data_IF_218510508160
#
_entry.id   IF_218510508160
#
_cell.length_a   1.000
_cell.length_b   1.000
_cell.length_c   1.000
_cell.angle_alpha   90.00
_cell.angle_beta   90.00
_cell.angle_gamma   90.00
#
_symmetry.space_group_name_H-M   'P 1'
#
loop_
_entity.id
_entity.type
_entity.pdbx_description
1 polymer ?
#
# COMPACT_ATOMS: atom_id res chain seq x y z
N UNK A 1 -99.58 -49.61 -23.32
CA UNK A 1 -99.43 -49.27 -24.57
C UNK A 1 -99.19 -47.44 -24.62
N UNK A 2 -99.78 -46.60 -23.96
CA UNK A 2 -99.50 -45.26 -23.72
C UNK A 2 -98.16 -44.69 -23.01
N UNK A 3 -98.68 -45.46 -21.88
CA UNK A 3 -97.48 -45.60 -20.49
C UNK A 3 -96.21 -45.67 -21.21
N UNK A 4 -96.11 -46.51 -21.95
CA UNK A 4 -94.98 -47.34 -22.71
C UNK A 4 -94.55 -46.71 -24.02
N UNK A 5 -95.07 -46.05 -24.87
CA UNK A 5 -94.71 -44.92 -25.82
C UNK A 5 -94.29 -43.49 -24.84
N UNK A 6 -95.22 -43.08 -23.80
CA UNK A 6 -94.25 -41.98 -23.33
C UNK A 6 -93.04 -42.07 -22.84
N UNK A 7 -92.76 -43.33 -22.13
CA UNK A 7 -91.99 -44.05 -20.98
C UNK A 7 -90.54 -43.73 -22.22
N UNK A 8 -91.06 -44.37 -23.58
CA UNK A 8 -89.90 -44.15 -24.65
C UNK A 8 -89.53 -43.22 -24.81
N UNK A 9 -90.57 -42.18 -25.07
CA UNK A 9 -90.20 -40.96 -25.90
C UNK A 9 -89.42 -39.86 -24.68
N UNK A 10 -89.56 -40.00 -23.15
CA UNK A 10 -88.68 -39.69 -21.83
C UNK A 10 -87.14 -40.02 -22.37
N UNK A 11 -86.80 -41.93 -22.54
CA UNK A 11 -86.36 -41.98 -22.30
C UNK A 11 -84.48 -41.46 -23.80
N UNK A 12 -85.40 -41.33 -24.74
CA UNK A 12 -84.89 -40.67 -26.10
C UNK A 12 -84.68 -38.89 -26.30
N UNK A 13 -85.43 -38.44 -25.39
CA UNK A 13 -85.35 -37.03 -25.15
C UNK A 13 -83.67 -36.50 -23.91
N UNK A 14 -83.87 -37.68 -22.83
CA UNK A 14 -82.76 -37.67 -21.93
C UNK A 14 -81.66 -38.28 -22.99
N UNK A 15 -81.32 -39.40 -23.64
CA UNK A 15 -80.65 -39.56 -24.62
C UNK A 15 -80.08 -38.49 -25.22
N UNK A 16 -80.93 -37.49 -25.78
CA UNK A 16 -80.59 -36.73 -26.91
C UNK A 16 -79.62 -35.49 -25.97
N UNK A 17 -80.25 -35.21 -24.64
CA UNK A 17 -80.01 -34.40 -23.68
C UNK A 17 -78.43 -34.40 -23.49
N UNK A 18 -78.15 -35.84 -23.41
CA UNK A 18 -76.84 -36.26 -23.26
C UNK A 18 -76.08 -35.94 -23.78
N UNK A 19 -76.38 -36.38 -25.35
CA UNK A 19 -75.20 -36.36 -26.17
C UNK A 19 -75.12 -34.65 -26.73
N UNK A 20 -76.32 -33.76 -26.46
CA UNK A 20 -75.71 -32.43 -26.58
C UNK A 20 -74.77 -31.85 -25.28
N UNK A 21 -75.53 -32.53 -24.53
CA UNK A 21 -74.86 -31.96 -22.73
C UNK A 21 -72.29 -32.52 -23.31
N UNK A 22 -72.82 -33.74 -23.58
CA UNK A 22 -71.49 -34.45 -23.96
C UNK A 22 -70.83 -33.51 -25.16
N UNK A 23 -71.31 -33.16 -26.64
CA UNK A 23 -70.66 -32.81 -27.25
C UNK A 23 -70.46 -31.26 -27.33
N UNK A 24 -71.08 -30.12 -26.55
CA UNK A 24 -70.63 -28.82 -25.42
C UNK A 24 -69.52 -29.40 -25.04
N UNK A 25 -69.76 -30.22 -23.78
CA UNK A 25 -68.74 -30.41 -22.92
C UNK A 25 -66.72 -30.71 -23.67
N UNK A 26 -67.16 -31.70 -24.73
CA UNK A 26 -65.82 -31.56 -25.65
C UNK A 26 -65.40 -30.62 -26.23
N UNK A 27 -66.39 -29.87 -26.75
CA UNK A 27 -66.16 -28.63 -27.38
C UNK A 27 -65.49 -27.59 -26.36
N UNK A 28 -66.04 -27.63 -25.01
CA UNK A 28 -65.31 -26.88 -24.11
C UNK A 28 -64.03 -27.11 -23.60
N UNK A 29 -63.54 -28.52 -23.66
CA UNK A 29 -62.48 -29.02 -23.34
C UNK A 29 -61.31 -28.67 -24.71
N UNK A 30 -62.25 -28.92 -25.92
CA UNK A 30 -60.95 -28.74 -26.90
C UNK A 30 -60.38 -27.40 -26.90
N UNK A 31 -61.70 -26.43 -26.80
CA UNK A 31 -61.25 -25.04 -26.42
C UNK A 31 -60.12 -24.59 -25.49
N UNK A 32 -60.29 -25.30 -24.09
CA UNK A 32 -59.31 -25.06 -23.24
C UNK A 32 -58.26 -25.56 -23.51
N UNK A 33 -57.97 -27.14 -24.08
CA UNK A 33 -56.80 -27.15 -24.66
C UNK A 33 -56.36 -26.29 -26.33
N UNK A 34 -56.94 -25.69 -26.41
CA UNK A 34 -56.02 -24.46 -27.58
C UNK A 34 -55.59 -23.97 -26.94
N UNK A 35 -56.35 -23.02 -26.03
CA UNK A 35 -55.92 -22.05 -25.42
C UNK A 35 -54.66 -22.50 -24.44
N UNK A 36 -54.37 -23.59 -23.84
CA UNK A 36 -53.30 -23.82 -23.06
C UNK A 36 -52.09 -24.06 -23.82
N UNK A 37 -51.92 -24.46 -25.49
CA UNK A 37 -51.32 -24.78 -25.86
C UNK A 37 -50.90 -23.29 -26.36
N UNK A 38 -51.65 -22.58 -26.70
CA UNK A 38 -50.95 -21.50 -27.20
C UNK A 38 -50.45 -20.92 -26.23
N UNK A 39 -50.71 -20.75 -25.31
CA UNK A 39 -49.84 -20.38 -23.64
C UNK A 39 -48.60 -21.07 -23.62
N UNK A 40 -48.33 -22.22 -23.91
CA UNK A 40 -47.11 -23.16 -23.59
C UNK A 40 -46.28 -22.71 -24.95
N UNK A 41 -46.52 -22.30 -26.05
CA UNK A 41 -45.99 -21.92 -26.80
C UNK A 41 -45.19 -20.51 -26.90
N UNK A 42 -46.20 -19.71 -26.76
CA UNK A 42 -45.90 -18.33 -25.84
C UNK A 42 -44.66 -18.14 -25.05
N UNK A 43 -44.90 -19.03 -23.96
CA UNK A 43 -44.06 -18.82 -22.88
C UNK A 43 -42.66 -19.64 -23.61
N UNK A 44 -42.99 -20.66 -24.40
CA UNK A 44 -41.87 -21.46 -25.11
C UNK A 44 -40.60 -20.04 -25.82
N UNK A 45 -41.55 -19.76 -26.44
CA UNK A 45 -41.12 -18.41 -27.40
C UNK A 45 -40.13 -17.26 -26.32
N UNK A 46 -40.83 -16.86 -24.84
CA UNK A 46 -40.18 -16.04 -24.50
C UNK A 46 -38.97 -16.59 -23.61
N UNK A 47 -39.21 -17.38 -22.82
CA UNK A 47 -37.94 -18.39 -22.54
C UNK A 47 -36.82 -18.31 -23.44
N UNK A 48 -36.59 -19.02 -24.27
CA UNK A 48 -35.66 -18.60 -26.32
C UNK A 48 -35.43 -17.48 -26.34
N UNK A 49 -36.03 -16.44 -26.20
CA UNK A 49 -35.67 -15.14 -26.32
C UNK A 49 -34.93 -14.87 -24.93
N UNK A 50 -35.28 -14.77 -23.69
CA UNK A 50 -34.55 -14.67 -22.52
C UNK A 50 -33.35 -15.67 -22.65
N UNK A 51 -33.29 -16.60 -23.25
CA UNK A 51 -32.09 -17.46 -23.07
C UNK A 51 -31.15 -17.07 -24.08
N UNK A 52 -31.71 -16.07 -25.06
CA UNK A 52 -30.42 -15.61 -26.26
C UNK A 52 -29.73 -14.37 -25.40
N UNK A 53 -30.78 -13.18 -25.02
CA UNK A 53 -30.65 -12.25 -24.32
C UNK A 53 -29.35 -12.40 -23.02
N UNK A 54 -29.86 -13.56 -22.37
CA UNK A 54 -28.85 -13.91 -21.09
C UNK A 54 -27.39 -14.54 -21.81
N UNK A 55 -27.43 -14.74 -22.62
CA UNK A 55 -25.95 -15.16 -23.60
C UNK A 55 -25.22 -13.86 -23.99
N UNK A 56 -25.90 -13.21 -24.22
CA UNK A 56 -25.39 -11.91 -25.15
C UNK A 56 -24.89 -10.94 -23.98
N UNK A 57 -25.57 -10.57 -22.86
CA UNK A 57 -25.18 -9.98 -21.89
C UNK A 57 -24.35 -10.56 -21.01
N UNK A 58 -23.93 -12.05 -20.74
CA UNK A 58 -23.10 -12.47 -20.41
C UNK A 58 -21.12 -12.07 -21.48
N UNK A 59 -21.64 -12.29 -22.71
CA UNK A 59 -20.71 -11.98 -23.20
C UNK A 59 -19.95 -10.92 -23.09
N UNK A 60 -21.02 -10.14 -23.34
CA UNK A 60 -21.27 -8.70 -22.98
C UNK A 60 -20.26 -8.03 -21.62
N UNK A 61 -20.36 -8.73 -20.58
CA UNK A 61 -20.02 -8.52 -19.14
C UNK A 61 -18.34 -9.50 -19.30
N UNK A 62 -18.45 -10.62 -20.43
CA UNK A 62 -16.78 -10.84 -20.32
C UNK A 62 -16.25 -9.42 -21.30
N UNK A 63 -16.24 -9.07 -22.07
CA UNK A 63 -15.96 -8.45 -22.87
C UNK A 63 -15.27 -7.03 -22.20
N UNK A 64 -16.32 -6.88 -21.10
CA UNK A 64 -15.67 -5.19 -20.15
C UNK A 64 -14.87 -6.14 -19.08
N UNK A 65 -15.25 -6.97 -18.42
CA UNK A 65 -13.80 -7.67 -17.30
C UNK A 65 -12.75 -7.27 -18.16
N UNK A 66 -13.02 -8.20 -19.64
CA UNK A 66 -11.14 -7.64 -20.31
C UNK A 66 -11.09 -6.28 -20.90
N UNK A 67 -11.79 -5.77 -20.77
CA UNK A 67 -11.39 -4.40 -20.94
C UNK A 67 -10.94 -3.58 -19.46
N UNK A 68 -11.91 -4.02 -18.51
CA UNK A 68 -11.19 -3.28 -17.07
C UNK A 68 -9.83 -4.02 -16.39
N UNK A 69 -9.83 -5.35 -17.04
CA UNK A 69 -8.36 -5.80 -16.29
C UNK A 69 -7.62 -4.92 -17.45
N UNK A 70 -7.21 -5.16 -18.73
CA UNK A 70 -6.05 -4.09 -19.87
C UNK A 70 -6.33 -2.94 -19.43
N UNK A 71 -7.40 -2.08 -18.72
CA UNK A 71 -6.91 -0.88 -18.16
C UNK A 71 -6.55 -0.54 -17.01
N UNK A 72 -6.60 -1.28 -16.40
CA UNK A 72 -5.93 -1.72 -14.91
C UNK A 72 -4.38 -2.10 -15.29
N UNK A 73 -4.13 -2.93 -15.83
CA UNK A 73 -2.67 -3.16 -16.49
C UNK A 73 -1.93 -2.27 -17.02
N UNK A 74 -2.36 -1.43 -17.68
CA UNK A 74 -2.03 0.35 -18.73
C UNK A 74 -1.86 1.17 -17.52
N UNK A 75 -2.71 1.09 -16.15
CA UNK A 75 -2.55 2.27 -15.16
C UNK A 75 -1.40 1.74 -13.71
N UNK A 76 -1.32 0.26 -14.08
CA UNK A 76 0.09 0.13 -13.29
C UNK A 76 1.38 0.21 -13.91
N UNK A 77 1.44 0.29 -15.36
CA UNK A 77 2.76 0.24 -15.90
C UNK A 77 2.67 2.18 -16.22
N UNK A 78 1.77 2.96 -16.19
CA UNK A 78 2.18 4.25 -16.13
C UNK A 78 2.16 5.06 -14.60
N UNK A 79 1.63 4.25 -13.75
CA UNK A 79 2.07 4.41 -12.45
C UNK A 79 3.51 4.02 -11.91
N UNK A 80 3.61 2.89 -12.47
CA UNK A 80 5.49 2.47 -12.40
C UNK A 80 5.89 3.61 -13.06
N UNK A 81 5.96 3.35 -14.25
CA UNK A 81 6.72 4.75 -14.73
C UNK A 81 7.76 6.13 -14.46
N UNK A 82 5.79 6.85 -13.80
CA UNK A 82 5.77 7.71 -13.11
C UNK A 82 6.52 7.80 -11.91
N UNK A 83 6.73 6.63 -10.84
CA UNK A 83 7.51 6.32 -10.27
C UNK A 83 8.43 6.44 -10.47
N UNK A 84 9.41 5.88 -11.17
CA UNK A 84 10.81 6.07 -11.94
C UNK A 84 11.25 7.31 -12.06
N UNK A 85 10.29 8.05 -12.51
CA UNK A 85 10.86 9.40 -13.25
C UNK A 85 10.76 9.96 -11.71
N UNK A 86 9.93 10.06 -10.93
CA UNK A 86 10.11 11.04 -9.83
C UNK A 86 11.22 10.46 -8.77
N UNK A 87 11.88 9.22 -9.00
CA UNK A 87 12.88 8.71 -8.40
C UNK A 87 14.28 9.28 -8.95
N UNK A 88 13.87 9.45 -10.26
CA UNK A 88 15.21 10.16 -11.09
C UNK A 88 14.97 11.78 -10.82
N UNK A 89 14.17 12.32 -10.59
CA UNK A 89 13.75 13.90 -10.56
C UNK A 89 14.84 13.78 -9.30
N UNK A 90 14.07 13.30 -7.92
CA UNK A 90 14.68 13.58 -6.64
C UNK A 90 15.83 13.19 -6.46
N UNK A 91 16.66 12.39 -7.28
CA UNK A 91 18.16 12.02 -7.34
C UNK A 91 18.59 13.19 -8.26
N UNK A 92 17.98 13.61 -9.10
CA UNK A 92 18.64 14.96 -9.91
C UNK A 92 18.63 15.87 -8.95
N UNK A 93 18.10 16.31 -8.08
CA UNK A 93 17.44 17.57 -7.12
C UNK A 93 18.47 17.54 -6.26
N UNK A 94 18.83 16.12 -5.63
CA UNK A 94 20.03 15.68 -4.78
C UNK A 94 21.52 16.20 -4.92
N UNK A 95 21.84 16.04 -6.15
CA UNK A 95 22.95 15.85 -7.13
C UNK A 95 22.90 17.51 -6.87
N UNK A 96 22.07 18.28 -7.40
CA UNK A 96 22.07 19.56 -7.77
C UNK A 96 22.40 20.82 -6.40
N UNK A 97 21.92 19.86 -5.31
CA UNK A 97 21.88 20.37 -3.90
C UNK A 97 23.15 20.26 -3.71
N UNK A 98 23.95 18.85 -3.68
CA UNK A 98 25.15 18.59 -3.50
C UNK A 98 26.48 19.47 -4.03
N UNK A 99 26.12 19.78 -5.48
CA UNK A 99 26.84 20.27 -6.34
C UNK A 99 26.80 21.78 -6.11
N UNK A 100 26.21 22.21 -5.36
CA UNK A 100 25.91 24.24 -4.64
C UNK A 100 27.03 23.90 -3.61
N UNK A 101 26.24 23.00 -2.74
CA UNK A 101 27.46 23.24 -1.22
C UNK A 101 28.74 22.47 -1.54
N UNK A 102 29.30 21.82 -2.70
CA UNK A 102 30.51 21.56 -3.06
C UNK A 102 30.96 23.19 -3.28
N UNK A 103 30.51 23.68 -4.38
CA UNK A 103 31.09 25.23 -5.32
C UNK A 103 30.89 26.29 -3.80
N UNK A 104 29.88 26.06 -2.86
CA UNK A 104 30.29 27.42 -2.09
C UNK A 104 31.26 26.39 -0.89
N UNK A 105 31.72 25.64 -0.81
CA UNK A 105 32.84 24.94 0.29
C UNK A 105 34.16 25.71 -1.08
N UNK A 106 34.70 25.13 -1.98
CA UNK A 106 35.86 25.32 -2.52
C UNK A 106 35.40 27.07 -2.93
N UNK A 107 34.63 27.89 -3.00
CA UNK A 107 34.81 29.25 -3.00
C UNK A 107 35.37 29.87 -1.64
N UNK A 108 34.71 29.43 -0.41
CA UNK A 108 35.06 30.09 0.92
C UNK A 108 36.59 29.51 0.78
N UNK A 109 37.01 27.74 0.58
CA UNK A 109 38.08 27.85 0.55
C UNK A 109 39.28 28.53 -0.41
N UNK A 110 38.63 28.69 -1.51
CA UNK A 110 39.62 29.52 -2.33
C UNK A 110 40.03 31.28 -1.78
N UNK A 111 38.71 31.29 -1.04
CA UNK A 111 38.57 33.09 -0.60
C UNK A 111 39.64 33.10 0.81
N UNK A 112 39.69 32.05 1.48
CA UNK A 112 40.88 32.26 3.01
C UNK A 112 42.06 31.62 2.07
N UNK A 113 42.52 31.03 0.93
CA UNK A 113 43.93 31.15 0.14
C UNK A 113 44.27 32.96 -0.16
N UNK A 114 43.32 33.32 -0.67
CA UNK A 114 43.40 34.66 -0.93
C UNK A 114 43.50 35.63 0.10
N UNK A 115 42.76 35.65 1.10
CA UNK A 115 43.54 36.40 2.59
C UNK A 115 44.79 36.22 3.13
N UNK A 116 44.74 34.40 2.98
CA UNK A 116 46.48 34.27 3.82
C UNK A 116 47.80 34.80 2.88
N UNK A 117 47.41 34.73 1.49
CA UNK A 117 48.53 35.41 0.35
C UNK A 117 48.12 37.09 0.53
N UNK A 118 47.12 37.64 0.65
CA UNK A 118 47.19 39.10 1.06
C UNK A 118 47.61 39.47 2.71
N UNK A 119 47.79 38.42 3.56
CA UNK A 119 48.36 39.07 4.66
C UNK A 119 50.04 38.88 4.54
N UNK A 120 50.37 37.69 3.75
CA UNK A 120 52.16 37.58 3.62
C UNK A 120 52.63 38.34 2.84
N UNK A 121 51.70 39.04 1.98
CA UNK A 121 51.96 40.18 0.97
C UNK A 121 52.04 41.69 1.63
N UNK A 122 51.40 41.81 2.42
CA UNK A 122 51.34 42.88 3.89
C UNK A 122 52.94 42.74 4.41
N UNK A 123 52.78 41.45 4.81
CA UNK A 123 54.09 40.98 5.85
C UNK A 123 55.26 41.34 4.72
N UNK A 124 55.69 40.84 3.86
CA UNK A 124 56.77 41.17 2.89
C UNK A 124 56.68 42.77 2.66
N UNK A 125 56.07 43.47 2.20
CA UNK A 125 55.84 45.05 2.10
C UNK A 125 56.19 45.50 3.53
N UNK A 126 55.80 45.49 4.36
CA UNK A 126 56.41 46.14 5.81
C UNK A 126 58.01 45.57 6.57
N UNK A 127 58.35 44.23 5.81
CA UNK A 127 59.73 43.92 5.89
C UNK A 127 60.87 44.42 5.01
N UNK A 128 60.22 44.48 3.84
CA UNK A 128 60.59 45.62 2.56
C UNK A 128 61.46 46.75 3.51
N UNK A 129 60.06 47.61 3.74
CA UNK A 129 60.27 49.12 4.22
C UNK A 129 61.22 49.37 5.15
N UNK A 130 61.01 48.00 6.31
CA UNK A 130 62.09 48.05 7.50
C UNK A 130 63.64 48.02 6.82
N UNK A 131 63.38 46.62 6.13
CA UNK A 131 65.19 46.77 5.27
C UNK A 131 65.81 48.31 4.66
N UNK A 132 64.52 48.89 4.18
CA UNK A 132 65.08 50.16 3.02
C UNK A 132 65.37 51.52 4.21
N UNK A 133 64.90 51.39 5.49
CA UNK A 133 64.66 52.70 6.31
C UNK A 133 66.80 52.55 6.30
N UNK A 134 67.04 53.65 5.88
CA UNK A 134 68.56 54.47 5.84
C UNK A 134 68.50 54.93 7.78
N UNK A 135 69.46 54.35 8.57
CA UNK A 135 69.80 55.17 9.79
C UNK A 135 69.27 54.63 11.15
N UNK A 136 68.65 53.70 11.30
CA UNK A 136 68.64 53.05 12.78
C UNK A 136 69.72 52.51 13.13
N UNK A 137 70.68 52.61 14.04
CA UNK A 137 71.80 52.20 14.36
C UNK A 137 71.94 50.77 15.03
N UNK A 138 72.75 49.91 14.25
CA UNK A 138 73.28 49.01 15.14
C UNK A 138 73.91 49.44 16.50
N UNK A 139 73.37 49.62 17.25
CA UNK A 139 73.54 50.10 19.05
C UNK A 139 72.89 49.25 20.09
N UNK A 140 72.67 48.40 20.37
CA UNK A 140 72.44 47.90 21.80
C UNK A 140 72.61 46.30 21.88
N UNK A 141 74.05 45.67 21.25
CA UNK A 141 74.05 44.16 21.46
C UNK A 141 75.12 43.77 22.48
N UNK A 142 74.46 43.76 23.15
CA UNK A 142 74.29 42.73 24.76
C UNK A 142 72.92 42.68 25.48
N UNK A 143 72.28 43.88 25.85
CA UNK A 143 71.19 44.20 26.71
C UNK A 143 69.70 43.71 26.12
N UNK A 144 70.33 43.65 24.40
CA UNK A 144 68.61 43.82 23.50
C UNK A 144 68.90 41.82 23.01
N UNK A 145 70.58 41.36 23.30
CA UNK A 145 70.59 39.92 23.02
C UNK A 145 70.21 39.34 24.12
N UNK A 146 70.16 39.39 25.24
CA UNK A 146 69.91 38.94 26.60
C UNK A 146 68.57 39.06 26.60
N UNK A 147 67.30 40.06 26.21
CA UNK A 147 66.17 40.31 26.29
C UNK A 147 65.77 39.10 25.82
N UNK A 148 66.23 39.16 23.89
CA UNK A 148 65.99 37.84 23.26
C UNK A 148 65.93 36.58 23.92
N UNK A 149 67.38 36.47 24.61
CA UNK A 149 67.17 34.77 24.65
C UNK A 149 66.59 34.48 26.02
N UNK A 150 65.85 35.87 26.67
CA UNK A 150 65.06 35.81 28.12
C UNK A 150 63.68 34.79 27.48
N UNK A 151 63.34 36.51 26.05
CA UNK A 151 61.59 35.90 25.34
C UNK A 151 61.71 34.59 24.34
N UNK A 152 62.90 34.44 23.86
CA UNK A 152 63.27 32.92 23.31
C UNK A 152 63.28 31.72 23.98
N UNK A 153 63.43 31.65 25.25
CA UNK A 153 63.36 30.85 26.77
C UNK A 153 61.79 30.82 26.98
N UNK A 154 61.11 31.91 27.32
CA UNK A 154 59.65 32.15 27.28
C UNK A 154 58.94 31.56 26.17
N UNK A 155 59.33 32.00 25.39
CA UNK A 155 58.99 31.34 23.72
C UNK A 155 58.80 29.67 23.75
N UNK A 156 59.91 29.13 24.14
CA UNK A 156 59.84 27.56 23.86
C UNK A 156 59.44 26.96 24.76
N UNK A 157 58.83 27.84 26.20
CA UNK A 157 58.35 26.93 27.40
C UNK A 157 56.90 27.11 27.45
N UNK A 158 56.45 28.21 26.35
CA UNK A 158 54.91 28.17 25.84
C UNK A 158 54.74 27.50 24.72
N UNK A 159 55.86 26.91 23.50
CA UNK A 159 55.50 25.87 22.53
C UNK A 159 55.67 24.99 23.19
N UNK A 160 56.33 24.39 24.46
CA UNK A 160 56.30 23.09 25.28
C UNK A 160 54.73 23.53 25.53
N UNK A 161 54.47 24.71 26.49
CA UNK A 161 53.13 24.09 26.84
C UNK A 161 51.90 23.94 25.72
N UNK A 162 51.75 24.32 25.03
CA UNK A 162 50.68 24.28 23.86
C UNK A 162 51.04 23.03 23.00
N UNK A 163 52.32 22.01 22.78
CA UNK A 163 52.18 21.03 22.52
C UNK A 163 52.05 19.79 23.59
N UNK A 164 51.88 20.58 24.82
CA UNK A 164 51.43 19.55 25.52
C UNK A 164 49.98 19.57 25.87
N UNK A 165 49.18 20.80 25.39
CA UNK A 165 47.82 20.82 25.48
C UNK A 165 47.20 20.66 24.45
N UNK A 166 48.06 20.39 23.29
CA UNK A 166 47.63 20.41 21.51
C UNK A 166 47.53 18.62 21.93
N UNK A 167 48.47 18.00 22.40
CA UNK A 167 48.13 16.61 22.64
C UNK A 167 47.44 16.06 23.94
N UNK A 168 47.16 16.75 24.39
CA UNK A 168 45.50 16.80 25.69
C UNK A 168 44.31 16.42 24.65
N UNK A 169 44.20 17.29 24.18
CA UNK A 169 43.00 17.43 22.69
C UNK A 169 42.84 16.75 21.81
N UNK A 170 43.85 16.34 21.21
CA UNK A 170 43.88 15.10 20.69
C UNK A 170 43.25 13.94 21.34
N UNK A 171 44.34 13.33 22.46
CA UNK A 171 43.70 12.47 23.12
C UNK A 171 42.09 12.45 23.49
N UNK A 172 41.84 13.86 24.08
CA UNK A 172 40.26 13.86 24.66
C UNK A 172 39.15 13.16 22.94
N UNK A 173 39.76 13.62 22.11
CA UNK A 173 39.37 13.89 20.90
C UNK A 173 38.98 12.27 20.23
N UNK A 174 39.73 11.60 20.43
CA UNK A 174 40.21 10.42 20.25
C UNK A 174 39.40 9.54 21.18
N UNK A 175 39.33 9.80 22.52
CA UNK A 175 38.07 9.25 23.26
C UNK A 175 37.01 9.48 22.89
N UNK A 176 36.17 10.50 22.47
CA UNK A 176 34.85 11.15 22.15
C UNK A 176 34.44 10.28 20.50
N UNK A 177 35.63 10.25 20.28
CA UNK A 177 35.35 9.78 18.30
C UNK A 177 35.26 7.92 19.16
N UNK A 178 35.87 7.51 20.01
CA UNK A 178 35.89 6.06 20.37
C UNK A 178 34.30 6.07 21.13
N UNK A 179 33.69 6.84 21.89
CA UNK A 179 32.81 7.07 22.61
C UNK A 179 31.48 7.06 21.66
N UNK A 180 31.71 7.86 20.24
CA UNK A 180 30.53 7.97 19.78
C UNK A 180 30.46 6.94 18.82
N UNK A 181 31.58 6.00 18.03
CA UNK A 181 31.37 4.83 17.64
C UNK A 181 31.00 3.71 18.42
N UNK A 182 31.61 3.51 19.39
CA UNK A 182 30.14 3.11 20.69
C UNK A 182 29.03 2.71 20.56
N UNK A 183 28.51 4.80 20.61
CA UNK A 183 26.82 4.69 20.68
C UNK A 183 26.31 4.12 19.34
N UNK A 184 27.51 4.93 18.02
CA UNK A 184 26.94 4.32 16.74
C UNK A 184 26.30 2.76 16.74
N UNK A 185 27.41 1.75 17.51
CA UNK A 185 27.30 0.59 17.35
C UNK A 185 26.29 0.14 18.17
N UNK A 186 25.93 0.50 19.23
CA UNK A 186 24.85 0.22 20.31
C UNK A 186 23.53 0.46 19.73
N UNK A 187 23.25 1.51 18.94
CA UNK A 187 22.28 1.37 18.10
C UNK A 187 21.82 1.02 16.96
N UNK A 188 22.83 0.81 16.35
CA UNK A 188 22.67 -0.54 14.92
C UNK A 188 22.68 -1.48 15.43
N UNK A 189 23.23 -2.11 16.95
CA UNK A 189 22.89 -3.43 17.30
C UNK A 189 21.19 -3.45 18.01
N UNK A 190 20.48 -1.80 18.01
CA UNK A 190 19.11 -1.87 18.52
C UNK A 190 18.38 -2.05 17.37
N UNK A 191 18.89 -1.73 16.27
CA UNK A 191 18.11 -1.55 15.24
C UNK A 191 17.69 -2.87 14.24
N UNK A 192 18.68 -3.27 14.10
CA UNK A 192 18.69 -5.02 13.91
C UNK A 192 17.98 -5.63 15.03
N UNK A 193 18.20 -5.82 16.22
CA UNK A 193 17.20 -6.16 16.66
C UNK A 193 15.85 -6.11 17.23
N UNK A 194 15.22 -4.70 16.65
CA UNK A 194 14.32 -4.80 16.14
C UNK A 194 13.79 -5.18 14.68
N UNK A 195 14.57 -5.14 13.61
CA UNK A 195 14.70 -5.57 12.62
C UNK A 195 14.52 -6.77 12.58
N UNK A 196 14.76 -7.86 13.14
CA UNK A 196 14.47 -9.45 13.16
C UNK A 196 13.25 -9.46 14.02
N UNK A 197 12.78 -8.57 15.09
CA UNK A 197 11.31 -8.76 15.65
C UNK A 197 10.38 -8.48 14.46
N UNK A 198 10.98 -7.52 13.62
CA UNK A 198 9.12 -7.27 12.87
C UNK A 198 9.55 -8.20 11.35
N UNK A 199 10.90 -8.84 11.29
CA UNK A 199 10.84 -10.11 10.13
C UNK A 199 10.44 -11.14 10.60
N UNK A 200 10.26 -11.45 11.92
CA UNK A 200 10.06 -12.51 12.43
C UNK A 200 8.31 -12.38 12.44
N UNK A 201 7.72 -11.15 12.48
CA UNK A 201 6.49 -11.23 12.48
C UNK A 201 5.92 -11.16 10.91
N UNK A 202 6.46 -10.32 10.26
CA UNK A 202 6.50 -10.56 8.42
C UNK A 202 6.30 -12.21 7.92
N UNK A 203 7.60 -13.04 8.48
CA UNK A 203 7.71 -13.90 7.48
C UNK A 203 6.48 -15.12 8.63
N UNK A 204 5.89 -14.60 9.75
CA UNK A 204 4.41 -15.08 10.18
C UNK A 204 2.86 -14.49 9.41
N UNK A 205 3.21 -13.38 9.16
CA UNK A 205 1.83 -12.96 7.96
C UNK A 205 2.25 -14.04 6.45
N UNK A 206 3.45 -13.99 6.07
CA UNK A 206 3.54 -14.81 4.79
C UNK A 206 3.47 -16.07 4.68
N UNK A 207 3.41 -16.99 5.89
CA UNK A 207 3.22 -18.44 5.60
C UNK A 207 1.83 -18.80 5.75
N UNK A 208 0.87 -17.97 5.92
CA UNK A 208 -0.41 -18.53 5.52
C UNK A 208 -0.75 -17.23 4.64
N UNK A 209 -0.63 -17.66 3.77
CA UNK A 209 -1.17 -17.10 2.36
C UNK A 209 -2.65 -16.33 2.69
N UNK A 210 -2.92 -14.87 2.07
CA UNK A 210 -4.33 -14.49 2.52
C UNK A 210 -5.52 -15.38 1.58
N UNK A 211 -4.79 -16.42 0.32
CA UNK A 211 -5.68 -16.93 0.05
C UNK A 211 -6.05 -17.96 0.40
N UNK A 212 -5.56 -18.55 1.63
CA UNK A 212 -5.45 -19.39 2.49
C UNK A 212 -6.57 -19.32 3.32
N UNK A 213 -6.77 -18.08 3.72
CA UNK A 213 -6.93 -17.13 5.22
C UNK A 213 -8.60 -16.80 4.24
N UNK A 214 -8.72 -16.62 3.08
CA UNK A 214 -10.06 -16.40 2.85
C UNK A 214 -10.63 -17.28 2.21
N UNK A 215 -10.10 -18.87 2.19
CA UNK A 215 -10.46 -20.05 1.76
C UNK A 215 -11.12 -20.74 2.84
N UNK A 216 -10.48 -20.66 3.94
CA UNK A 216 -11.06 -21.01 5.03
C UNK A 216 -12.15 -20.07 5.78
N UNK A 217 -12.30 -19.09 5.72
CA UNK A 217 -13.27 -18.14 6.15
C UNK A 217 -14.39 -18.37 5.15
N UNK A 218 -14.18 -18.47 3.84
CA UNK A 218 -15.21 -19.11 3.01
C UNK A 218 -16.02 -20.37 3.33
N UNK A 219 -15.05 -21.27 3.42
CA UNK A 219 -16.02 -22.87 4.43
C UNK A 219 -16.38 -23.08 5.54
N UNK A 220 -16.02 -21.78 6.53
CA UNK A 220 -16.51 -21.22 7.64
C UNK A 220 -17.83 -20.35 7.34
N UNK A 221 -18.19 -19.59 6.64
CA UNK A 221 -19.19 -18.97 6.23
C UNK A 221 -20.51 -20.22 5.65
N UNK A 222 -19.45 -21.21 4.83
CA UNK A 222 -20.81 -22.16 4.09
C UNK A 222 -21.51 -23.10 5.10
N UNK A 223 -20.55 -23.36 6.40
CA UNK A 223 -21.11 -24.10 7.32
C UNK A 223 -21.99 -23.66 7.86
N UNK A 224 -21.50 -22.62 8.28
CA UNK A 224 -22.51 -21.38 9.35
C UNK A 224 -23.96 -21.49 8.69
N UNK A 225 -23.66 -21.38 7.08
CA UNK A 225 -24.89 -21.09 6.20
C UNK A 225 -25.91 -22.05 6.35
N UNK A 226 -25.03 -23.48 6.38
CA UNK A 226 -26.08 -24.99 6.37
C UNK A 226 -26.26 -25.17 8.39
N UNK A 227 -25.59 -24.43 8.62
CA UNK A 227 -26.06 -24.81 10.54
C UNK A 227 -27.28 -23.84 10.51
N UNK A 228 -27.35 -22.74 10.01
CA UNK A 228 -28.57 -21.53 9.97
C UNK A 228 -30.02 -22.92 9.42
N UNK A 229 -29.82 -22.92 8.36
CA UNK A 229 -30.82 -23.63 7.66
C UNK A 229 -31.03 -24.69 8.21
N UNK A 230 -30.15 -26.01 8.50
CA UNK A 230 -30.75 -26.92 9.69
C UNK A 230 -31.80 -26.22 11.45
N UNK A 231 -31.48 -25.42 11.33
CA UNK A 231 -31.74 -24.82 12.78
C UNK A 231 -33.37 -24.37 12.60
N UNK A 232 -33.57 -23.77 11.29
CA UNK A 232 -34.49 -23.30 10.67
C UNK A 232 -35.65 -24.14 10.35
N UNK A 233 -35.38 -25.61 9.95
CA UNK A 233 -35.96 -26.45 10.00
C UNK A 233 -36.72 -27.45 11.22
N UNK A 234 -35.56 -27.32 12.50
CA UNK A 234 -35.84 -27.68 13.55
C UNK A 234 -37.19 -26.86 13.73
N UNK A 235 -36.45 -25.48 14.26
CA UNK A 235 -37.44 -24.40 14.37
C UNK A 235 -39.01 -24.27 13.65
N UNK A 236 -39.05 -24.63 12.67
CA UNK A 236 -40.44 -25.05 11.57
C UNK A 236 -41.06 -26.22 12.00
N UNK A 237 -40.50 -27.02 12.44
CA UNK A 237 -41.07 -28.35 13.34
C UNK A 237 -41.72 -28.32 13.95
N UNK A 238 -40.86 -27.56 15.42
CA UNK A 238 -41.54 -27.42 16.80
C UNK A 238 -42.49 -26.40 16.39
N UNK A 239 -42.39 -25.68 15.51
CA UNK A 239 -43.38 -24.82 15.43
C UNK A 239 -45.13 -25.23 15.45
N UNK A 240 -44.45 -25.77 14.27
CA UNK A 240 -46.23 -27.14 13.93
C UNK A 240 -46.40 -27.72 14.35
N UNK A 241 -45.71 -28.12 15.92
CA UNK A 241 -46.23 -29.49 16.74
C UNK A 241 -46.59 -28.79 18.11
N UNK A 242 -45.60 -28.03 18.31
CA UNK A 242 -45.79 -27.60 19.69
C UNK A 242 -45.09 -26.77 20.21
N UNK A 243 -45.21 -25.41 19.81
CA UNK A 243 -44.83 -23.85 19.42
C UNK A 243 -44.45 -23.70 21.34
N UNK A 244 -45.02 -23.96 22.32
CA UNK A 244 -44.72 -23.47 23.82
C UNK A 244 -43.61 -23.96 24.72
N UNK A 245 -42.61 -25.16 23.62
CA UNK A 245 -41.46 -25.43 24.27
C UNK A 245 -40.41 -24.63 23.80
N UNK A 246 -40.53 -23.23 23.05
CA UNK A 246 -39.98 -22.34 22.39
C UNK A 246 -39.89 -20.62 23.08
N UNK A 247 -41.34 -21.38 24.31
CA UNK A 247 -41.48 -20.08 24.92
C UNK A 247 -40.08 -19.72 26.69
N UNK A 248 -39.51 -18.79 26.06
CA UNK A 248 -38.29 -18.66 27.22
C UNK A 248 -38.81 -17.80 28.36
N UNK A 249 -39.28 -19.11 29.33
CA UNK A 249 -39.70 -19.02 30.79
C UNK A 249 -38.72 -17.74 31.35
N UNK A 250 -38.69 -16.45 31.75
CA UNK A 250 -38.06 -15.65 32.76
C UNK A 250 -38.51 -15.88 33.92
#
# INVERSE_FOLDING_TARGET
KDQETSAQQTLEEEIKRHREAYSKYEKEKSTEIELLNTRVQQLEEENCELKTTVLRLKSQTEKLDEEKQRMSDRLEDTSLRLKDEMDLYKRMMDKLRQNRLEFNKEREATQELIEDLRKELEHLQLYKLDCERPGRGRNSSSLSEFNAKTREVEMEHEIKRLKQENQKLHDQNDDLNGQILSLSLYEAKNLFATQTKAQSLAAEIDSASRDELMEALKEQEEINYRLRQYMDKIILAILDHNPSILEIKN
#
